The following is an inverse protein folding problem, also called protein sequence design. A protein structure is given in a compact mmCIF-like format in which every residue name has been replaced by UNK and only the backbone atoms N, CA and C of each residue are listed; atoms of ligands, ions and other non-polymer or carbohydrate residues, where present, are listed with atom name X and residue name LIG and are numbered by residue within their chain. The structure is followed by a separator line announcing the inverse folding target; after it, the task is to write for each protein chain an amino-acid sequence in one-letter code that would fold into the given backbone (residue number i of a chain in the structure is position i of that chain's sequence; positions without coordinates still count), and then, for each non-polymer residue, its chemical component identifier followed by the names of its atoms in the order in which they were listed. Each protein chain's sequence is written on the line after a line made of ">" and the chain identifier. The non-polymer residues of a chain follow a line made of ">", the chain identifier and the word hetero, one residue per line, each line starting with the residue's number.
data_IF_652503437629
#
_entry.id   IF_652503437629
#
_cell.length_a   1.000
_cell.length_b   1.000
_cell.length_c   1.000
_cell.angle_alpha   90.00
_cell.angle_beta   90.00
_cell.angle_gamma   90.00
#
_symmetry.space_group_name_H-M   'P 1'
#
loop_
_entity.id
_entity.type
_entity.pdbx_description
1 polymer ?
#
# COMPACT_ATOMS: atom_id res chain seq x y z
N UNK A 1 -19.76 0.21 9.32
CA UNK A 1 -19.35 1.51 9.84
C UNK A 1 -19.31 1.69 7.99
N UNK A 2 -19.59 3.00 7.50
CA UNK A 2 -19.65 3.54 6.02
C UNK A 2 -18.54 3.62 6.10
N UNK A 3 -17.59 3.32 4.53
CA UNK A 3 -16.67 3.85 4.23
C UNK A 3 -16.09 5.19 4.61
N UNK A 4 -14.98 5.32 4.85
CA UNK A 4 -14.27 7.33 4.85
C UNK A 4 -14.95 7.59 3.78
N UNK A 5 -15.72 8.75 3.92
CA UNK A 5 -15.68 9.23 2.72
C UNK A 5 -14.97 10.71 3.27
N UNK A 6 -13.46 10.64 1.98
CA UNK A 6 -12.77 12.03 2.25
C UNK A 6 -12.57 13.03 1.65
N UNK A 7 -12.82 14.30 2.33
CA UNK A 7 -13.27 15.45 1.03
C UNK A 7 -11.68 15.88 1.39
N UNK A 8 -10.99 16.40 0.10
CA UNK A 8 -10.27 17.95 0.36
C UNK A 8 -9.28 17.25 1.37
N UNK A 9 -8.01 18.62 1.85
CA UNK A 9 -7.69 18.76 3.07
C UNK A 9 -5.98 17.74 3.05
N UNK A 10 -5.71 17.20 3.88
CA UNK A 10 -4.46 16.80 3.95
C UNK A 10 -4.56 15.18 3.94
N UNK A 11 -3.53 14.35 3.14
CA UNK A 11 -3.85 12.75 3.30
C UNK A 11 -2.23 12.75 4.05
N UNK A 12 -1.93 12.03 4.84
CA UNK A 12 -1.11 11.51 5.45
C UNK A 12 -0.78 9.87 5.12
N UNK A 13 0.13 9.74 4.42
CA UNK A 13 0.50 8.20 4.56
C UNK A 13 2.04 7.49 5.63
N UNK A 14 2.04 6.88 6.54
CA UNK A 14 2.81 6.16 6.61
C UNK A 14 3.28 4.74 6.59
N UNK A 15 4.26 4.90 5.40
CA UNK A 15 4.25 3.42 4.52
C UNK A 15 5.52 2.93 5.14
N UNK A 16 4.97 1.77 6.77
CA UNK A 16 6.26 1.14 7.12
C UNK A 16 6.48 -0.04 6.72
N UNK A 17 7.42 -0.94 7.07
CA UNK A 17 8.36 -2.00 6.65
C UNK A 17 6.84 -3.83 7.06
N UNK A 18 6.25 -3.21 8.21
CA UNK A 18 5.31 -4.08 8.10
C UNK A 18 4.11 -3.73 8.28
N UNK A 19 3.19 -2.70 8.89
CA UNK A 19 2.23 -1.75 8.81
C UNK A 19 2.28 -0.55 7.84
N UNK A 20 1.03 -0.33 7.44
CA UNK A 20 0.83 1.27 6.77
C UNK A 20 -0.14 1.93 7.71
N UNK A 21 -0.29 2.92 7.39
CA UNK A 21 -1.44 3.64 8.52
C UNK A 21 -2.05 5.24 7.23
N UNK A 22 -2.75 5.52 7.09
CA UNK A 22 -3.48 6.66 6.50
C UNK A 22 -4.06 7.26 7.36
N UNK A 23 -3.79 8.54 7.47
CA UNK A 23 -4.40 9.79 8.29
C UNK A 23 -5.02 10.82 7.82
N UNK A 24 -6.46 11.83 7.88
CA UNK A 24 -6.45 12.50 6.87
C UNK A 24 -6.86 13.80 7.80
N UNK A 25 -6.96 14.73 7.71
CA UNK A 25 -7.00 16.29 8.13
C UNK A 25 -8.20 16.45 7.27
N UNK A 26 -9.36 17.19 7.44
CA UNK A 26 -10.18 17.85 6.68
C UNK A 26 -9.64 19.26 6.14
N UNK A 27 -9.93 19.79 5.06
CA UNK A 27 -9.32 21.00 4.92
C UNK A 27 -10.54 22.21 5.12
N UNK A 28 -11.55 22.16 5.94
CA UNK A 28 -12.33 22.98 6.86
C UNK A 28 -11.95 22.78 8.30
N UNK A 29 -10.56 21.95 8.32
CA UNK A 29 -10.30 21.85 9.43
C UNK A 29 -10.31 21.30 10.38
N UNK A 30 -9.43 20.66 11.90
CA UNK A 30 -10.33 19.76 13.05
C UNK A 30 -8.74 19.38 12.88
N UNK A 31 -8.71 17.96 14.00
CA UNK A 31 -7.87 16.43 14.65
C UNK A 31 -8.01 16.13 13.74
N UNK A 32 -6.71 15.57 12.90
CA UNK A 32 -6.17 14.90 11.95
C UNK A 32 -6.97 13.36 12.40
N UNK A 33 -7.33 12.40 11.82
CA UNK A 33 -8.12 10.89 12.39
C UNK A 33 -7.50 9.75 11.38
N UNK A 34 -7.15 8.62 12.08
CA UNK A 34 -6.30 7.64 11.44
C UNK A 34 -8.06 7.11 10.58
N UNK A 35 -7.99 7.04 9.28
CA UNK A 35 -8.86 6.29 7.99
C UNK A 35 -8.81 4.64 8.22
N UNK A 36 -9.45 4.34 8.76
CA UNK A 36 -9.85 2.98 8.27
C UNK A 36 -10.29 2.31 7.42
N UNK A 37 -9.87 1.77 6.40
CA UNK A 37 -10.33 1.01 4.89
C UNK A 37 -10.91 -0.50 5.39
N UNK A 38 -11.53 -0.79 5.50
CA UNK A 38 -12.40 -1.96 5.59
C UNK A 38 -11.74 -3.22 4.64
N UNK A 39 -11.71 -2.79 3.54
CA UNK A 39 -11.32 -3.74 2.58
C UNK A 39 -9.80 -4.60 3.48
N UNK A 40 -8.53 -3.43 3.57
CA UNK A 40 -7.35 -3.58 3.43
C UNK A 40 -6.47 -3.58 5.32
N UNK A 41 -7.75 -3.26 6.11
CA UNK A 41 -7.08 -2.47 7.51
C UNK A 41 -7.46 -4.53 7.96
N UNK A 42 -6.51 -4.52 9.40
CA UNK A 42 -7.28 -5.30 10.36
C UNK A 42 -8.52 -4.72 10.41
N UNK A 43 -9.19 -5.56 11.10
CA UNK A 43 -11.12 -5.47 11.97
C UNK A 43 -11.43 -4.93 12.54
N UNK A 44 -10.57 -4.39 13.29
CA UNK A 44 -11.00 -3.64 14.44
C UNK A 44 -9.68 -2.26 14.69
N UNK A 45 -9.10 -2.74 13.56
CA UNK A 45 -7.92 -1.11 13.71
C UNK A 45 -7.45 -0.47 12.56
N UNK A 46 -7.46 0.73 12.21
CA UNK A 46 -6.81 1.56 10.99
C UNK A 46 -5.55 1.32 10.60
N UNK A 47 -4.72 -0.28 10.78
CA UNK A 47 -3.90 -0.22 10.82
C UNK A 47 -3.66 -1.45 9.05
N UNK A 48 -2.94 -1.02 7.99
CA UNK A 48 -3.31 -1.60 7.08
C UNK A 48 -1.65 -2.77 7.08
N UNK A 49 -1.94 -4.29 6.86
CA UNK A 49 -0.54 -4.73 6.92
C UNK A 49 0.18 -4.34 5.43
N UNK A 50 1.59 -4.07 5.31
CA UNK A 50 2.35 -3.44 4.39
C UNK A 50 2.65 -4.78 3.56
N UNK A 51 1.34 -5.29 2.62
CA UNK A 51 1.46 -6.85 2.06
C UNK A 51 0.61 -6.32 0.86
N UNK A 52 0.99 -6.97 -0.57
CA UNK A 52 0.54 -6.81 -1.74
C UNK A 52 0.49 -8.72 -2.45
N UNK A 53 -0.44 -8.98 -3.07
CA UNK A 53 -0.29 -10.00 -3.91
C UNK A 53 -0.55 -9.73 -5.06
N UNK A 54 -0.30 -10.10 -6.11
CA UNK A 54 -0.77 -9.61 -7.59
C UNK A 54 -0.32 -10.41 -8.67
N UNK A 55 -1.05 -11.73 -8.68
CA UNK A 55 -0.45 -12.94 -9.99
C UNK A 55 -0.33 -12.16 -11.24
N UNK A 56 0.03 -12.34 -12.52
CA UNK A 56 0.71 -11.99 -13.63
C UNK A 56 -0.57 -10.72 -14.52
N UNK A 57 -0.10 -10.05 -14.59
CA UNK A 57 -1.18 -8.66 -15.55
C UNK A 57 -1.92 -8.28 -15.72
N UNK A 58 -1.73 -7.52 -14.06
CA UNK A 58 -2.60 -6.62 -13.77
C UNK A 58 -2.87 -5.57 -14.29
N UNK A 59 -1.64 -4.83 -14.79
CA UNK A 59 -1.62 -4.12 -15.61
C UNK A 59 -2.06 -3.71 -16.73
N UNK A 60 -2.50 -5.52 -17.37
CA UNK A 60 -2.57 -5.41 -19.21
C UNK A 60 -4.61 -5.73 -19.38
N UNK A 61 -4.21 -4.09 -19.91
CA UNK A 61 -6.12 -3.88 -20.45
C UNK A 61 -5.99 -5.56 -20.95
N UNK A 62 -6.40 -7.04 -20.66
CA UNK A 62 -6.55 -7.60 -21.85
C UNK A 62 -7.93 -8.30 -21.34
N UNK A 63 -9.10 -7.91 -22.39
CA UNK A 63 -10.25 -8.12 -22.77
C UNK A 63 -11.13 -9.34 -22.19
N UNK A 64 -10.17 -10.71 -22.20
CA UNK A 64 -10.54 -11.81 -21.81
C UNK A 64 -10.19 -12.75 -20.80
N UNK A 65 -9.48 -12.13 -19.78
CA UNK A 65 -9.11 -13.06 -18.41
C UNK A 65 -9.80 -12.29 -17.47
N UNK A 66 -10.67 -12.91 -16.52
CA UNK A 66 -11.34 -12.45 -15.36
C UNK A 66 -9.75 -11.84 -14.54
N UNK A 67 -9.80 -10.73 -14.54
CA UNK A 67 -8.24 -9.97 -13.61
C UNK A 67 -8.53 -10.73 -12.67
N UNK A 68 -8.13 -11.32 -12.02
CA UNK A 68 -7.63 -11.78 -10.26
C UNK A 68 -7.13 -10.67 -10.16
N UNK A 69 -7.75 -9.91 -9.36
CA UNK A 69 -7.70 -8.49 -8.27
C UNK A 69 -6.97 -8.81 -7.44
N UNK A 70 -5.82 -7.80 -7.54
CA UNK A 70 -4.64 -7.84 -6.55
C UNK A 70 -5.27 -7.56 -4.98
N UNK A 71 -4.40 -8.40 -3.95
CA UNK A 71 -5.08 -8.43 -2.54
C UNK A 71 -4.18 -7.79 -1.96
N UNK A 72 -4.72 -6.79 -1.05
CA UNK A 72 -3.82 -5.78 -0.08
C UNK A 72 -4.47 -6.00 1.11
N UNK A 73 -3.56 -5.60 1.95
CA UNK A 73 -3.33 -5.86 3.41
C UNK A 73 -3.65 -6.99 3.74
N UNK A 74 -4.75 -7.02 4.72
CA UNK A 74 -5.59 -8.40 5.16
C UNK A 74 -5.87 -8.99 4.25
N UNK A 75 -6.25 -8.94 3.51
CA UNK A 75 -6.84 -9.74 1.89
C UNK A 75 -5.67 -10.69 1.64
N UNK A 76 -4.36 -10.13 1.53
CA UNK A 76 -2.97 -11.51 1.62
C UNK A 76 -3.41 -12.56 2.85
N UNK A 77 -3.49 -12.20 4.12
CA UNK A 77 -3.68 -12.50 5.31
C UNK A 77 -4.45 -13.58 5.34
N UNK A 78 -5.76 -13.21 4.69
CA UNK A 78 -7.20 -14.22 4.42
C UNK A 78 -7.21 -15.38 3.53
N UNK A 79 -6.20 -14.88 2.50
CA UNK A 79 -5.85 -15.91 1.52
C UNK A 79 -4.97 -16.66 2.05
N UNK A 80 -4.48 -16.76 3.44
CA UNK A 80 -3.41 -17.67 3.88
C UNK A 80 -2.18 -17.64 2.87
N UNK A 81 -1.81 -16.52 1.82
CA UNK A 81 -1.18 -16.51 1.28
C UNK A 81 0.62 -16.39 2.04
N UNK A 82 0.74 -15.91 3.46
CA UNK A 82 1.73 -16.50 4.13
C UNK A 82 2.03 -17.65 4.97
N UNK A 83 1.51 -18.34 4.80
CA UNK A 83 1.54 -19.66 5.63
C UNK A 83 2.28 -20.48 4.05
N UNK A 84 1.56 -19.91 3.13
CA UNK A 84 2.86 -20.53 1.79
C UNK A 84 4.42 -19.81 1.71
N UNK A 85 4.60 -19.24 2.66
CA UNK A 85 5.90 -18.57 2.88
C UNK A 85 6.85 -20.08 3.33
N UNK A 86 6.67 -20.74 4.06
CA UNK A 86 7.28 -21.62 4.66
C UNK A 86 7.71 -22.68 3.23
N UNK A 87 7.01 -22.55 2.06
CA UNK A 87 7.35 -23.41 1.13
C UNK A 87 8.82 -22.56 0.45
N UNK A 88 9.89 -23.06 -0.04
CA UNK A 88 10.78 -23.40 -0.45
C UNK A 88 11.08 -21.63 -1.39
N UNK A 89 9.78 -21.51 -2.18
CA UNK A 89 9.76 -20.16 -2.54
C UNK A 89 8.35 -19.45 -2.49
N UNK A 90 8.11 -18.30 -2.19
CA UNK A 90 7.01 -17.57 -1.99
C UNK A 90 6.36 -17.24 -3.30
N UNK A 91 4.87 -17.30 -3.27
CA UNK A 91 4.55 -17.26 -4.28
C UNK A 91 5.21 -16.05 -5.18
N UNK A 92 5.19 -16.07 -6.56
CA UNK A 92 6.34 -15.28 -7.84
C UNK A 92 5.22 -14.08 -7.34
N UNK A 93 3.86 -13.76 -7.20
CA UNK A 93 2.58 -12.72 -7.17
C UNK A 93 2.79 -11.66 -5.44
N UNK A 94 3.70 -12.26 -4.53
CA UNK A 94 3.66 -11.71 -3.33
C UNK A 94 4.79 -10.83 -2.87
N UNK A 95 4.37 -9.40 -2.92
CA UNK A 95 5.50 -8.66 -2.32
C UNK A 95 5.15 -8.43 -0.55
N UNK A 96 5.74 -8.75 0.00
CA UNK A 96 6.33 -8.67 1.57
C UNK A 96 7.72 -7.81 2.02
N UNK A 97 7.71 -6.70 3.23
CA UNK A 97 8.69 -6.57 3.55
C UNK A 97 9.85 -5.59 2.32
N UNK A 98 9.00 -5.22 1.27
CA UNK A 98 10.33 -4.61 -0.14
C UNK A 98 10.50 -3.02 0.28
N UNK A 99 9.58 -2.46 1.16
CA UNK A 99 10.16 -1.06 1.35
C UNK A 99 11.49 -0.50 1.95
N UNK A 100 12.80 -1.75 2.82
CA UNK A 100 14.16 -2.10 2.57
C UNK A 100 14.88 -1.70 1.58
N UNK A 101 13.94 -2.30 0.63
CA UNK A 101 14.99 -2.10 -0.68
C UNK A 101 14.57 -1.00 -2.03
N UNK A 102 13.62 -0.42 -1.60
CA UNK A 102 13.13 0.88 -2.13
C UNK A 102 14.47 2.17 -2.07
N UNK A 103 14.33 1.95 -3.62
CA UNK A 103 15.83 3.05 -4.14
C UNK A 103 17.11 2.58 -3.51
N UNK A 104 17.43 1.22 -3.15
CA UNK A 104 18.86 0.78 -2.68
C UNK A 104 19.42 1.15 -3.79
N UNK A 105 20.54 0.82 -3.79
CA UNK A 105 22.10 1.07 -5.01
C UNK A 105 23.22 0.08 -4.81
N UNK A 106 23.71 -0.40 -5.73
CA UNK A 106 23.11 -0.69 -7.15
C UNK A 106 22.07 -0.77 -7.44
N UNK A 107 21.55 -0.75 -8.42
CA UNK A 107 19.78 -1.34 -9.06
C UNK A 107 19.91 -2.72 -9.14
N UNK A 108 19.28 -3.30 -8.59
CA UNK A 108 18.93 -4.50 -8.58
C UNK A 108 17.52 -5.36 -9.61
N UNK A 109 17.14 -6.31 -9.79
CA UNK A 109 16.13 -7.13 -9.88
C UNK A 109 14.91 -6.93 -8.87
N UNK A 110 15.80 -7.20 -7.72
CA UNK A 110 15.16 -6.85 -6.18
C UNK A 110 14.41 -5.57 -5.81
N UNK A 111 15.33 -4.69 -6.50
CA UNK A 111 15.23 -2.82 -5.88
C UNK A 111 14.09 -2.88 -6.74
N UNK A 112 14.34 -3.07 -8.16
CA UNK A 112 13.09 -2.64 -9.39
C UNK A 112 11.41 -3.44 -8.68
N UNK A 113 11.66 -4.85 -8.73
CA UNK A 113 10.63 -5.51 -7.75
C UNK A 113 9.45 -4.99 -6.70
N UNK A 114 10.75 -4.32 -5.65
CA UNK A 114 10.82 -3.82 -4.64
C UNK A 114 9.91 -2.05 -4.72
N UNK A 115 10.23 -1.43 -5.56
CA UNK A 115 9.62 0.00 -6.17
C UNK A 115 8.44 -0.37 -7.21
N UNK A 116 8.36 -1.36 -7.48
CA UNK A 116 7.03 -1.95 -8.34
C UNK A 116 5.85 -2.20 -7.06
N UNK A 117 6.50 -2.98 -5.76
CA UNK A 117 5.66 -3.62 -5.35
C UNK A 117 4.96 -2.32 -4.13
N UNK A 118 6.03 -1.62 -3.85
CA UNK A 118 5.33 0.16 -3.28
C UNK A 118 4.50 0.71 -4.09
N UNK A 119 4.98 0.81 -5.29
CA UNK A 119 3.77 1.98 -6.22
C UNK A 119 2.42 1.35 -5.97
N UNK A 120 2.38 0.06 -6.47
CA UNK A 120 1.03 -1.11 -6.49
C UNK A 120 0.75 -0.68 -5.13
N UNK A 121 1.26 -1.13 -4.52
CA UNK A 121 0.62 -0.76 -3.15
C UNK A 121 -0.28 0.32 -2.82
N UNK A 122 0.35 1.57 -3.20
CA UNK A 122 -0.08 3.11 -2.87
C UNK A 122 -1.16 3.22 -3.54
N UNK A 123 -1.02 3.27 -4.72
CA UNK A 123 -1.92 3.22 -6.19
C UNK A 123 -3.00 2.48 -5.69
N UNK A 124 -3.14 1.38 -4.91
CA UNK A 124 -4.27 0.51 -4.61
C UNK A 124 -4.56 1.11 -3.00
N UNK A 125 -4.08 1.91 -2.24
CA UNK A 125 -4.61 2.59 -0.76
C UNK A 125 -5.16 3.60 -1.68
N UNK A 126 -4.95 4.71 -2.57
CA UNK A 126 -4.83 5.79 -3.05
C UNK A 126 -6.81 5.54 -3.72
N UNK A 127 -6.74 4.39 -4.37
CA UNK A 127 -7.74 4.20 -5.29
C UNK A 127 -9.10 3.39 -3.85
N UNK A 128 -8.65 3.07 -3.18
CA UNK A 128 -9.62 2.69 -1.89
C UNK A 128 -10.10 3.58 -1.12
N UNK A 129 -9.79 4.85 -1.28
CA UNK A 129 -9.61 6.08 -0.63
C UNK A 129 -10.62 6.32 -1.37
N UNK A 130 -12.22 6.65 -1.04
CA UNK A 130 -13.46 7.29 -1.34
C UNK A 130 -13.59 8.05 -1.26
N UNK A 131 -12.94 9.18 -2.49
CA UNK A 131 -12.98 10.59 -2.91
C UNK A 131 -14.13 11.19 -3.47
N UNK A 132 -14.55 12.03 -2.43
CA UNK A 132 -15.14 13.14 -2.92
C UNK A 132 -14.50 14.40 -3.67
N UNK A 133 -13.42 14.76 -3.16
CA UNK A 133 -12.80 15.75 -3.53
C UNK A 133 -11.25 15.04 -3.04
N UNK A 134 -10.24 15.16 -4.12
CA UNK A 134 -8.94 15.01 -3.65
C UNK A 134 -8.27 15.66 -2.56
N UNK A 135 -7.05 15.30 -2.07
CA UNK A 135 -6.50 15.98 -1.04
C UNK A 135 -5.76 17.58 -1.66
N UNK A 136 -5.48 18.72 -1.17
CA UNK A 136 -4.59 19.55 -1.65
C UNK A 136 -3.46 19.22 -0.92
N UNK A 137 -3.16 18.42 0.22
CA UNK A 137 -1.27 17.58 0.10
C UNK A 137 -1.63 16.34 0.52
N UNK A 138 -0.69 15.92 -0.02
CA UNK A 138 -0.22 14.85 0.24
C UNK A 138 0.99 15.22 1.50
N UNK A 139 1.38 13.58 2.33
CA UNK A 139 2.36 13.85 3.30
C UNK A 139 2.94 12.35 3.54
N UNK A 140 4.23 12.08 3.04
CA UNK A 140 4.62 10.85 2.96
C UNK A 140 5.63 10.56 4.00
N UNK A 141 5.59 9.78 5.38
CA UNK A 141 6.73 9.89 6.06
C UNK A 141 7.86 8.87 5.16
N UNK A 142 8.85 9.35 5.43
CA UNK A 142 10.53 8.52 5.28
C UNK A 142 10.84 8.44 6.89
N UNK A 143 12.12 6.85 7.38
CA UNK A 143 12.86 7.34 8.35
C UNK A 143 13.75 8.49 8.01
N UNK A 144 14.32 8.34 9.27
CA UNK A 144 15.68 9.74 9.43
C UNK A 144 17.17 9.13 8.38
N UNK A 145 16.84 8.19 8.89
CA UNK A 145 18.15 6.94 8.12
C UNK A 145 17.72 6.39 6.52
N UNK A 146 16.76 7.11 6.20
CA UNK A 146 16.17 7.10 4.81
C UNK A 146 17.12 7.32 3.93
N UNK A 147 17.81 5.95 3.08
CA UNK A 147 18.92 6.91 2.05
C UNK A 147 18.14 7.72 0.75
N UNK A 148 18.87 8.54 0.61
CA UNK A 148 18.41 9.40 -0.68
C UNK A 148 17.23 9.02 -1.60
N UNK A 149 17.69 7.70 -2.29
CA UNK A 149 16.97 6.76 -2.81
C UNK A 149 15.66 6.29 -2.56
N UNK A 150 15.03 6.28 -1.47
CA UNK A 150 14.06 5.95 -0.90
C UNK A 150 13.29 7.27 -0.65
N UNK A 151 13.64 8.60 -0.02
CA UNK A 151 12.75 9.92 -0.33
C UNK A 151 12.70 10.39 -2.07
N UNK A 152 13.43 9.79 -2.85
CA UNK A 152 13.30 10.42 -4.19
C UNK A 152 12.20 9.17 -4.64
N UNK A 153 11.73 8.00 -4.54
CA UNK A 153 11.06 7.40 -4.89
C UNK A 153 9.71 7.41 -4.53
N UNK A 154 9.74 8.07 -3.43
CA UNK A 154 8.04 8.62 -2.70
C UNK A 154 7.95 9.84 -3.50
#
# INVERSE_FOLDING_TARGET
>A
MDPAEVQGGSLAIDLGSSNTVVAHQPATGGPPRLLHLPAYSHRDEPIIPTLLYCANDCTADHPRSPRQPCLVGRQVIEAGLLETMSQSHPPAGLHYQFKRSIGARPRSEQVERAEQGGALFLDHLWRALQWQTPPERLVLTAPVDAFAGYRRWL
#
